data_IF_329294779195
#
_entry.id   IF_329294779195
#
_cell.length_a   1.000
_cell.length_b   1.000
_cell.length_c   1.000
_cell.angle_alpha   90.00
_cell.angle_beta   90.00
_cell.angle_gamma   90.00
#
_symmetry.space_group_name_H-M   'P 1'
#
loop_
_entity.id
_entity.type
_entity.pdbx_description
1 polymer ?
#
# COMPACT_ATOMS: atom_id res chain seq x y z
N UNK A 1 8.19 26.75 34.14
CA UNK A 1 8.93 25.14 34.23
C UNK A 1 8.01 23.79 34.59
N UNK A 2 7.26 23.87 35.58
CA UNK A 2 6.60 22.73 35.65
C UNK A 2 5.43 22.91 34.92
N UNK A 3 4.84 23.89 34.17
CA UNK A 3 3.68 23.72 33.45
C UNK A 3 3.89 23.32 31.88
N UNK A 4 5.33 23.98 31.51
CA UNK A 4 5.87 23.66 30.41
C UNK A 4 6.53 22.09 29.82
N UNK A 5 6.58 21.39 31.09
CA UNK A 5 7.06 20.20 31.18
C UNK A 5 6.03 19.15 31.25
N UNK A 6 5.00 20.19 31.68
CA UNK A 6 3.43 18.87 31.81
C UNK A 6 2.54 19.27 30.30
N UNK A 7 2.62 20.20 29.92
CA UNK A 7 2.46 20.69 28.91
C UNK A 7 3.00 19.83 27.51
N UNK A 8 4.06 19.51 27.36
CA UNK A 8 4.98 18.84 26.61
C UNK A 8 4.92 17.23 26.48
N UNK A 9 5.01 16.72 27.65
CA UNK A 9 4.69 15.45 28.20
C UNK A 9 3.52 15.40 27.47
N UNK A 10 2.52 16.04 27.99
CA UNK A 10 1.04 15.76 27.48
C UNK A 10 1.43 15.46 26.02
N UNK A 11 1.70 16.61 25.13
CA UNK A 11 1.61 16.54 23.79
C UNK A 11 2.09 15.81 22.98
N UNK A 12 3.34 15.34 23.50
CA UNK A 12 3.97 13.50 23.15
C UNK A 12 2.93 12.59 23.15
N UNK A 13 3.20 12.72 24.21
CA UNK A 13 1.96 11.29 24.79
C UNK A 13 0.72 10.86 23.83
N UNK A 14 0.04 12.57 23.53
CA UNK A 14 -1.16 12.59 22.00
C UNK A 14 -0.53 12.30 21.37
N UNK A 15 0.83 12.80 20.50
CA UNK A 15 1.29 11.88 19.46
C UNK A 15 1.74 10.70 19.68
N UNK A 16 1.86 10.09 20.33
CA UNK A 16 2.72 8.45 20.11
C UNK A 16 1.39 7.85 20.26
N UNK A 17 0.05 8.19 21.05
CA UNK A 17 -0.94 7.48 20.87
C UNK A 17 -1.87 7.77 19.58
N UNK A 18 -1.54 8.99 18.99
CA UNK A 18 -1.94 8.96 17.21
C UNK A 18 -1.55 8.11 16.44
N UNK A 19 -0.20 7.89 16.71
CA UNK A 19 0.54 7.26 15.93
C UNK A 19 0.28 5.46 15.97
N UNK A 20 0.12 5.25 17.30
CA UNK A 20 -0.58 3.78 17.35
C UNK A 20 -2.32 3.43 17.07
N UNK A 21 -2.54 4.39 17.18
CA UNK A 21 -4.20 4.29 16.63
C UNK A 21 -4.85 3.98 15.43
N UNK A 22 -3.79 4.02 14.21
CA UNK A 22 -3.80 4.67 13.14
C UNK A 22 -4.69 5.67 12.69
N UNK A 23 -4.47 6.38 11.10
CA UNK A 23 -4.59 7.63 10.68
C UNK A 23 -6.06 8.03 10.54
N UNK A 24 -7.22 7.24 10.87
CA UNK A 24 -8.01 7.49 10.72
C UNK A 24 -9.15 7.61 12.35
N UNK A 25 -10.27 8.09 12.62
CA UNK A 25 -11.21 7.93 13.69
C UNK A 25 -10.53 8.58 14.65
N UNK A 26 -10.09 8.08 15.57
CA UNK A 26 -9.76 7.75 17.05
C UNK A 26 -8.55 8.66 16.89
N UNK A 27 -7.45 8.25 15.76
CA UNK A 27 -5.97 9.28 15.96
C UNK A 27 -6.19 10.42 15.76
N UNK A 28 -6.86 10.55 14.77
CA UNK A 28 -7.16 12.44 14.13
C UNK A 28 -7.35 13.16 15.42
N UNK A 29 -8.48 12.31 16.23
CA UNK A 29 -8.47 13.06 17.41
C UNK A 29 -7.97 13.57 18.33
N UNK A 30 -6.74 12.63 18.44
CA UNK A 30 -5.89 12.41 19.32
C UNK A 30 -4.65 13.55 18.80
N UNK A 31 -4.65 13.30 17.31
CA UNK A 31 -3.54 14.38 16.64
C UNK A 31 -3.73 15.65 16.94
N UNK A 32 -5.17 16.21 16.53
CA UNK A 32 -5.81 17.73 17.13
C UNK A 32 -5.52 17.69 18.44
N UNK A 33 -5.61 17.00 19.52
CA UNK A 33 -5.23 17.12 20.92
C UNK A 33 -3.33 17.88 20.97
N UNK A 34 -2.56 16.78 20.53
CA UNK A 34 -1.57 16.94 20.44
C UNK A 34 -0.90 18.22 19.59
N UNK A 35 -1.68 19.01 18.60
CA UNK A 35 -1.68 20.27 18.13
C UNK A 35 -1.69 21.30 18.99
N UNK A 36 -2.93 21.32 19.92
CA UNK A 36 -2.67 22.07 20.42
C UNK A 36 -2.30 22.24 21.90
N UNK A 37 -1.59 21.46 22.49
CA UNK A 37 -0.85 21.01 23.64
C UNK A 37 0.42 21.42 22.97
N UNK A 38 1.07 21.29 22.26
CA UNK A 38 2.36 21.41 21.28
C UNK A 38 2.52 23.35 20.75
N UNK A 39 1.54 23.34 20.28
CA UNK A 39 1.44 25.43 20.18
C UNK A 39 2.02 25.75 21.67
N UNK A 40 0.73 25.26 22.61
CA UNK A 40 1.14 25.76 23.90
C UNK A 40 2.67 25.09 24.76
N UNK A 41 3.22 24.67 24.58
CA UNK A 41 4.15 23.88 24.71
C UNK A 41 5.50 24.94 23.75
N UNK A 42 5.32 25.63 22.51
CA UNK A 42 5.96 25.65 21.65
C UNK A 42 5.90 27.80 22.25
N UNK A 43 4.65 28.10 22.50
CA UNK A 43 4.86 29.23 22.71
C UNK A 43 5.76 29.67 23.96
N UNK A 44 5.62 28.86 25.13
CA UNK A 44 6.13 28.74 26.52
C UNK A 44 7.22 28.50 25.90
N UNK A 45 7.80 27.59 25.74
CA UNK A 45 9.45 27.80 24.92
C UNK A 45 10.03 28.84 24.32
N UNK A 46 9.40 29.48 23.60
CA UNK A 46 9.98 31.09 23.22
C UNK A 46 10.02 31.40 24.40
N UNK A 47 8.91 31.78 25.29
CA UNK A 47 9.02 32.86 26.01
C UNK A 47 10.07 32.52 27.31
N UNK A 48 10.22 31.48 27.77
CA UNK A 48 11.59 31.04 28.50
C UNK A 48 12.80 31.24 27.80
N UNK A 49 13.26 30.70 26.18
CA UNK A 49 14.02 30.64 25.68
C UNK A 49 15.00 29.34 25.70
N UNK A 50 13.76 28.36 26.05
CA UNK A 50 14.63 27.38 26.26
C UNK A 50 14.10 26.49 24.53
N UNK A 51 15.61 26.26 23.85
CA UNK A 51 15.70 25.59 22.51
C UNK A 51 15.42 24.55 22.33
N UNK A 52 15.55 23.67 23.61
CA UNK A 52 15.63 22.27 23.53
C UNK A 52 13.83 21.81 23.47
N UNK A 53 13.42 22.54 24.64
CA UNK A 53 11.87 21.71 24.68
C UNK A 53 10.91 22.76 23.48
N UNK A 54 11.71 24.24 22.48
CA UNK A 54 11.24 24.50 21.61
C UNK A 54 11.22 23.84 20.42
N UNK A 55 12.32 22.95 20.01
CA UNK A 55 12.55 22.17 19.09
C UNK A 55 11.29 20.49 18.97
N UNK A 56 11.45 20.19 20.75
CA UNK A 56 10.44 19.14 20.53
C UNK A 56 9.17 19.41 20.66
N UNK A 57 9.18 20.47 20.42
CA UNK A 57 7.27 21.23 20.40
C UNK A 57 7.13 21.56 19.19
N UNK A 58 8.03 21.97 18.48
CA UNK A 58 7.83 21.93 17.26
C UNK A 58 7.91 20.77 16.26
N UNK A 59 8.50 19.78 17.07
CA UNK A 59 8.53 18.56 15.95
C UNK A 59 7.38 17.77 16.47
N UNK A 60 7.21 17.45 17.73
CA UNK A 60 5.23 17.01 17.81
C UNK A 60 3.99 17.86 16.95
N UNK A 61 4.43 19.03 16.95
CA UNK A 61 2.76 20.00 16.31
C UNK A 61 3.33 19.98 14.60
N UNK A 62 4.34 19.59 13.75
CA UNK A 62 4.80 19.12 12.74
C UNK A 62 4.64 17.37 12.37
N UNK A 63 4.42 16.70 13.09
CA UNK A 63 3.99 15.57 12.82
C UNK A 63 2.49 15.52 13.24
N UNK A 64 1.91 15.95 14.16
CA UNK A 64 0.46 16.04 14.56
C UNK A 64 0.13 16.31 13.58
N UNK A 65 0.49 17.65 12.70
CA UNK A 65 0.08 18.45 11.84
C UNK A 65 0.17 17.47 10.27
N UNK A 66 1.36 16.28 9.95
CA UNK A 66 1.37 15.60 8.76
C UNK A 66 0.11 14.30 9.36
N UNK A 67 -0.58 14.33 10.18
CA UNK A 67 -1.36 12.85 10.50
C UNK A 67 -2.56 13.79 10.12
N UNK A 68 -3.20 14.78 10.91
CA UNK A 68 -4.44 15.67 9.80
C UNK A 68 -4.51 16.21 8.84
N UNK A 69 -2.95 16.40 8.20
CA UNK A 69 -2.97 16.64 7.08
C UNK A 69 -3.39 16.18 5.27
N UNK A 70 -3.29 14.72 5.81
CA UNK A 70 -3.30 13.81 4.74
C UNK A 70 -4.29 14.20 3.46
N UNK A 71 -5.64 14.60 4.43
CA UNK A 71 -7.04 14.81 3.32
C UNK A 71 -7.24 16.08 3.16
N UNK A 72 -6.55 17.08 4.16
CA UNK A 72 -7.07 18.48 4.43
C UNK A 72 -6.53 19.75 4.18
N UNK A 73 -5.34 19.09 3.01
CA UNK A 73 -4.11 20.52 2.74
C UNK A 73 -3.35 21.19 3.81
N UNK A 74 -3.71 20.70 5.11
CA UNK A 74 -2.96 21.48 6.31
C UNK A 74 -1.27 21.10 6.38
N UNK A 75 -0.81 20.22 5.21
CA UNK A 75 0.80 20.26 5.28
C UNK A 75 0.93 21.86 5.24
N UNK A 76 0.39 22.72 4.93
CA UNK A 76 0.79 23.92 4.53
C UNK A 76 0.82 24.46 6.04
N UNK A 77 0.34 24.35 6.82
CA UNK A 77 0.38 24.22 8.29
C UNK A 77 1.58 24.09 9.02
N UNK A 78 2.07 22.90 8.50
CA UNK A 78 3.06 22.13 8.98
C UNK A 78 4.21 22.97 8.46
N UNK A 79 4.26 22.95 7.08
CA UNK A 79 5.47 23.99 5.96
C UNK A 79 5.63 25.27 7.16
N UNK A 80 4.28 26.10 7.13
CA UNK A 80 4.01 26.98 8.14
C UNK A 80 4.56 27.40 9.21
N UNK A 81 4.80 26.67 10.43
CA UNK A 81 5.06 26.31 11.26
C UNK A 81 6.85 25.88 11.56
N UNK A 82 7.18 24.89 10.74
CA UNK A 82 8.31 24.96 10.31
C UNK A 82 9.31 25.93 9.95
N UNK A 83 9.15 26.61 8.64
CA UNK A 83 9.83 27.85 7.96
C UNK A 83 9.63 29.02 8.85
N UNK A 84 8.23 29.31 9.61
CA UNK A 84 8.31 30.47 10.62
C UNK A 84 8.98 30.35 11.78
N UNK A 85 9.56 29.02 12.24
CA UNK A 85 10.63 28.70 13.81
C UNK A 85 11.92 28.46 12.98
N UNK A 86 12.09 28.09 11.93
CA UNK A 86 13.63 28.28 11.21
C UNK A 86 14.12 29.65 11.28
N UNK A 87 12.92 30.61 10.38
CA UNK A 87 13.24 32.06 10.48
C UNK A 87 13.81 32.64 11.90
N UNK A 88 12.85 32.64 13.37
CA UNK A 88 13.14 32.69 13.97
C UNK A 88 14.67 32.16 14.96
N UNK A 89 14.22 31.36 14.24
CA UNK A 89 16.38 31.04 15.31
C UNK A 89 17.50 31.00 14.20
N UNK A 90 16.98 31.72 12.98
CA UNK A 90 18.58 32.45 12.05
C UNK A 90 18.25 33.67 12.58
N UNK A 91 17.14 34.36 13.16
CA UNK A 91 17.52 35.65 13.35
C UNK A 91 17.80 35.61 14.66
N UNK A 92 17.96 34.79 15.44
CA UNK A 92 18.39 34.51 17.07
C UNK A 92 20.10 33.75 16.75
N UNK A 93 20.52 33.27 16.02
CA UNK A 93 21.95 33.19 15.28
C UNK A 93 22.30 31.83 15.95
N UNK A 94 21.06 30.53 16.69
CA UNK A 94 21.63 29.82 17.46
C UNK A 94 21.92 28.63 15.86
N UNK A 95 22.92 28.03 15.45
CA UNK A 95 23.19 27.25 14.60
C UNK A 95 23.21 25.85 15.16
N UNK A 96 22.81 25.44 16.19
CA UNK A 96 22.90 24.26 16.41
C UNK A 96 21.13 24.00 16.34
N UNK A 97 20.17 24.72 16.55
CA UNK A 97 19.13 25.29 16.41
C UNK A 97 18.75 24.86 15.18
N UNK A 98 19.53 25.33 14.31
CA UNK A 98 19.01 25.71 13.16
C UNK A 98 19.19 24.56 12.42
N UNK A 99 20.33 23.37 12.59
CA UNK A 99 20.51 22.08 12.05
C UNK A 99 19.16 21.61 12.20
N UNK A 100 18.84 21.46 13.26
CA UNK A 100 17.43 20.37 13.82
C UNK A 100 16.38 21.25 13.35
N UNK A 101 16.32 22.62 13.08
CA UNK A 101 15.19 23.17 12.42
C UNK A 101 15.07 22.93 10.77
N UNK A 102 16.15 22.65 10.44
CA UNK A 102 16.27 22.20 9.10
C UNK A 102 16.09 20.75 8.55
N UNK A 103 16.12 20.35 9.45
CA UNK A 103 15.94 18.68 9.44
C UNK A 103 14.36 18.41 9.65
N UNK A 104 13.98 19.23 9.95
CA UNK A 104 12.20 19.08 10.43
C UNK A 104 11.83 19.62 9.15
N UNK A 105 12.00 20.78 8.44
CA UNK A 105 11.63 20.99 7.67
C UNK A 105 11.75 20.30 6.15
N UNK A 106 12.49 19.68 6.12
CA UNK A 106 13.69 18.53 5.11
C UNK A 106 12.25 17.69 5.07
N UNK A 107 11.98 17.22 6.32
CA UNK A 107 10.57 16.43 6.68
C UNK A 107 9.57 16.65 6.24
N UNK A 108 8.71 17.99 5.86
CA UNK A 108 8.03 18.65 5.51
C UNK A 108 7.64 18.64 4.52
N UNK A 109 9.06 19.01 3.76
CA UNK A 109 9.12 18.93 2.33
C UNK A 109 9.29 17.67 1.17
N UNK A 110 9.24 16.77 2.48
CA UNK A 110 9.53 15.08 1.70
C UNK A 110 7.92 14.96 1.60
N UNK A 111 7.30 14.92 3.03
CA UNK A 111 5.88 14.51 2.71
C UNK A 111 5.01 15.45 2.04
N UNK A 112 5.28 16.62 1.25
CA UNK A 112 4.67 16.98 0.72
C UNK A 112 4.86 16.65 -0.84
N UNK A 113 5.87 16.19 -1.14
CA UNK A 113 6.88 15.51 -2.19
C UNK A 113 7.37 16.50 -2.94
N UNK A 114 8.16 18.12 -1.81
CA UNK A 114 8.94 18.78 -2.56
C UNK A 114 10.45 18.00 -2.37
N UNK A 115 10.44 17.17 -3.08
CA UNK A 115 12.34 16.43 -2.87
C UNK A 115 13.15 17.04 -3.38
N UNK A 116 13.43 18.56 -3.68
CA UNK A 116 14.31 19.36 -4.46
C UNK A 116 14.24 19.93 -2.93
N UNK A 117 13.40 20.78 -2.09
CA UNK A 117 13.61 21.62 -0.65
C UNK A 117 13.79 20.65 0.12
N UNK A 118 13.53 19.35 0.01
CA UNK A 118 14.23 18.37 1.39
C UNK A 118 15.65 18.57 0.75
N UNK A 119 16.04 18.19 -0.32
CA UNK A 119 17.72 17.58 -0.34
C UNK A 119 18.40 19.15 0.22
N UNK A 120 18.02 20.15 -0.04
CA UNK A 120 18.16 21.84 -0.03
C UNK A 120 18.80 21.88 1.59
N UNK A 121 17.50 21.80 2.23
CA UNK A 121 17.37 21.75 4.27
C UNK A 121 18.40 20.85 4.64
N UNK A 122 18.05 19.44 3.78
CA UNK A 122 19.22 18.67 4.64
C UNK A 122 20.79 18.44 4.15
N UNK A 123 21.43 19.27 3.05
CA UNK A 123 22.46 19.59 2.69
C UNK A 123 22.99 20.50 4.09
N UNK A 124 21.75 21.63 3.71
CA UNK A 124 22.53 22.57 4.55
C UNK A 124 22.60 21.73 6.40
N UNK A 125 21.47 21.17 6.81
CA UNK A 125 21.20 20.89 8.05
C UNK A 125 22.91 20.03 8.51
N UNK A 126 23.38 18.87 7.36
CA UNK A 126 24.56 18.62 7.29
C UNK A 126 25.42 18.94 7.41
N UNK A 127 26.04 20.21 6.84
CA UNK A 127 26.61 21.05 7.12
C UNK A 127 27.28 21.76 8.32
N UNK A 128 25.61 22.18 8.66
CA UNK A 128 26.26 22.57 10.10
C UNK A 128 26.16 21.56 11.38
N UNK A 129 25.78 20.18 11.26
CA UNK A 129 26.04 19.28 11.92
C UNK A 129 27.56 19.01 11.89
N UNK A 130 28.27 18.80 10.97
CA UNK A 130 29.81 19.10 10.47
C UNK A 130 30.16 20.14 10.91
N UNK A 131 29.80 21.05 11.17
CA UNK A 131 30.60 22.66 11.73
C UNK A 131 30.65 22.82 13.08
N UNK A 132 29.33 21.95 13.69
CA UNK A 132 29.40 21.78 15.09
C UNK A 132 30.41 20.46 15.86
N UNK A 133 30.36 19.72 14.93
CA UNK A 133 31.10 17.97 14.60
C UNK A 133 29.79 17.43 16.03
N UNK A 134 28.78 17.55 15.31
CA UNK A 134 27.68 16.46 15.77
C UNK A 134 27.17 15.44 14.88
N UNK A 135 27.91 14.26 15.89
CA UNK A 135 27.98 13.10 14.76
C UNK A 135 26.04 12.48 14.79
N UNK A 136 25.52 12.77 15.79
CA UNK A 136 24.16 12.38 16.31
C UNK A 136 23.36 13.22 15.13
N UNK A 137 23.79 14.14 15.42
CA UNK A 137 22.96 14.93 13.96
C UNK A 137 23.22 15.19 12.37
N UNK A 138 24.44 14.47 12.49
CA UNK A 138 24.90 14.30 10.77
C UNK A 138 24.08 12.57 10.54
N UNK A 139 24.41 12.13 11.60
CA UNK A 139 23.78 10.33 11.50
C UNK A 139 22.07 10.48 11.33
N UNK A 140 21.68 11.34 12.00
CA UNK A 140 19.98 12.15 11.83
C UNK A 140 19.38 12.65 10.37
N UNK A 141 20.49 14.03 9.57
CA UNK A 141 20.26 14.29 8.63
C UNK A 141 20.30 13.38 7.33
N UNK A 142 21.78 12.50 6.97
CA UNK A 142 21.64 11.19 6.55
C UNK A 142 20.47 10.29 6.65
N UNK A 143 20.07 9.92 7.73
CA UNK A 143 18.94 8.93 7.12
C UNK A 143 17.83 9.34 6.73
N UNK A 144 17.43 10.76 6.86
CA UNK A 144 16.21 11.41 6.32
C UNK A 144 16.62 11.71 5.07
N UNK A 145 17.89 12.26 4.45
CA UNK A 145 18.47 11.92 2.93
C UNK A 145 17.99 11.21 2.33
N UNK A 146 17.74 9.86 2.74
CA UNK A 146 17.94 8.77 2.52
C UNK A 146 16.81 8.22 2.21
N UNK A 147 15.93 8.58 3.23
CA UNK A 147 13.95 8.44 3.45
C UNK A 147 13.92 9.30 1.97
N UNK A 148 14.21 10.56 2.17
CA UNK A 148 13.81 11.95 1.19
C UNK A 148 13.97 11.45 -0.48
N UNK A 149 15.12 10.30 -0.58
CA UNK A 149 15.22 9.95 -2.30
C UNK A 149 14.58 9.08 -2.55
N UNK A 150 14.01 7.53 -1.14
CA UNK A 150 13.58 6.93 -1.70
C UNK A 150 11.87 7.46 -2.05
N UNK A 151 11.43 8.45 -0.98
CA UNK A 151 10.33 9.06 -1.32
C UNK A 151 10.10 9.24 -2.96
N UNK A 152 11.43 10.20 -3.63
CA UNK A 152 11.11 10.62 -5.11
C UNK A 152 11.68 9.33 -5.81
N UNK A 153 11.87 7.87 -5.60
CA UNK A 153 12.06 6.72 -6.63
C UNK A 153 13.36 6.66 -6.78
N UNK A 154 14.44 7.76 -5.83
CA UNK A 154 15.54 7.08 -6.58
C UNK A 154 16.44 6.77 -5.44
N UNK A 155 16.09 5.22 -5.99
CA UNK A 155 16.68 4.36 -4.83
C UNK A 155 18.43 4.06 -4.63
N UNK A 156 18.75 4.28 -5.97
CA UNK A 156 20.23 4.59 -6.21
C UNK A 156 21.16 5.30 -5.28
N UNK A 157 20.34 6.70 -5.36
CA UNK A 157 21.57 7.94 -4.38
C UNK A 157 21.28 7.64 -3.05
N UNK A 158 20.02 6.88 -2.55
CA UNK A 158 19.14 7.03 -1.37
C UNK A 158 20.19 5.58 -0.35
N UNK A 159 21.31 5.16 -1.10
CA UNK A 159 22.37 3.79 -0.13
C UNK A 159 23.30 4.64 0.69
N UNK A 160 23.90 5.71 0.03
CA UNK A 160 25.15 5.80 0.40
C UNK A 160 24.50 6.80 1.50
N UNK A 161 23.81 7.39 1.79
CA UNK A 161 23.02 8.10 3.40
C UNK A 161 22.64 7.33 4.21
N UNK A 162 21.49 5.84 3.47
CA UNK A 162 21.69 5.27 4.55
C UNK A 162 22.90 4.21 5.32
N UNK A 163 23.69 4.16 4.10
CA UNK A 163 24.95 3.08 4.72
C UNK A 163 25.36 3.98 5.59
N UNK A 164 25.78 5.24 5.41
CA UNK A 164 26.65 6.04 6.55
C UNK A 164 26.19 6.65 7.53
N UNK A 165 24.91 6.67 7.71
CA UNK A 165 23.82 6.94 8.50
C UNK A 165 23.59 5.72 10.01
N UNK A 166 23.54 4.45 8.97
CA UNK A 166 23.86 3.09 9.64
C UNK A 166 25.13 3.39 10.34
N UNK A 167 25.77 3.20 10.23
CA UNK A 167 27.63 3.44 10.05
C UNK A 167 27.79 4.28 11.19
N UNK A 168 27.06 5.76 11.48
CA UNK A 168 27.91 6.92 12.37
C UNK A 168 26.87 6.33 14.07
N UNK A 169 25.59 5.88 13.69
CA UNK A 169 24.54 5.58 14.49
C UNK A 169 25.28 4.03 15.17
N UNK A 170 26.03 3.14 14.63
CA UNK A 170 26.70 2.04 14.98
C UNK A 170 27.97 2.32 16.00
N UNK A 171 28.93 3.79 15.33
CA UNK A 171 29.78 3.99 15.81
C UNK A 171 29.45 4.94 17.62
N UNK A 172 28.31 5.26 17.55
CA UNK A 172 27.57 6.30 18.50
C UNK A 172 26.55 5.26 19.51
N UNK A 173 26.95 3.95 19.31
CA UNK A 173 26.10 2.75 20.35
C UNK A 173 24.93 3.37 19.97
N UNK A 174 24.40 3.86 19.49
CA UNK A 174 22.53 4.39 19.77
C UNK A 174 22.12 3.46 19.05
N UNK A 175 21.14 2.15 19.75
CA UNK A 175 20.75 1.11 19.17
C UNK A 175 19.31 1.50 18.56
N UNK A 176 18.50 2.66 18.71
CA UNK A 176 17.29 2.85 18.37
C UNK A 176 17.56 3.45 16.36
N UNK A 177 18.72 4.55 16.75
CA UNK A 177 18.86 5.05 15.21
C UNK A 177 19.74 3.81 14.59
N UNK A 178 20.28 2.99 15.01
CA UNK A 178 20.83 1.22 14.45
C UNK A 178 19.65 1.10 13.54
N UNK A 179 18.59 0.32 14.65
CA UNK A 179 17.89 -0.26 14.08
C UNK A 179 16.80 0.86 12.72
N UNK A 180 16.33 2.03 13.19
CA UNK A 180 15.72 2.77 12.29
C UNK A 180 16.59 2.54 10.79
N UNK A 181 18.04 3.00 11.19
CA UNK A 181 18.58 3.06 9.46
C UNK A 181 18.97 1.61 9.34
N UNK A 182 18.96 0.87 9.78
CA UNK A 182 18.81 -0.75 9.32
C UNK A 182 17.79 -0.86 8.29
N UNK A 183 16.81 -0.64 9.38
CA UNK A 183 15.27 -0.96 8.31
C UNK A 183 15.03 -0.13 6.82
N UNK A 184 15.68 1.32 7.15
CA UNK A 184 15.40 2.18 5.70
C UNK A 184 16.42 1.64 4.63
N UNK A 185 17.79 0.66 5.05
CA UNK A 185 18.39 0.53 4.51
C UNK A 185 17.99 -1.00 3.65
N UNK A 186 17.48 -1.72 4.49
CA UNK A 186 16.97 -3.02 3.69
C UNK A 186 15.46 -2.46 2.90
N UNK A 187 14.93 -1.48 3.05
CA UNK A 187 14.13 -0.56 1.98
C UNK A 187 14.83 -0.22 0.89
N UNK A 188 15.50 0.16 0.75
CA UNK A 188 16.67 0.85 -0.01
C UNK A 188 16.70 -0.57 -1.29
N UNK A 189 17.30 -1.53 -0.38
CA UNK A 189 17.41 -2.86 -1.24
C UNK A 189 16.25 -3.37 -1.80
N UNK A 190 14.91 -3.24 -1.41
CA UNK A 190 14.08 -3.91 -1.63
C UNK A 190 13.62 -3.11 -3.31
N UNK A 191 13.82 -1.61 -3.11
CA UNK A 191 13.49 -0.84 -4.26
C UNK A 191 14.48 -0.89 -5.55
N UNK A 192 15.89 -1.31 -5.15
CA UNK A 192 16.92 -1.49 -6.02
C UNK A 192 16.93 -3.18 -6.62
N UNK A 193 15.39 -3.78 -5.80
CA UNK A 193 15.49 -5.10 -6.51
C UNK A 193 17.00 -6.30 -6.08
N UNK A 194 17.48 -5.91 -4.73
CA UNK A 194 18.46 -6.52 -4.48
C UNK A 194 18.57 -6.98 -2.89
N UNK A 195 17.37 -7.83 -2.16
CA UNK A 195 16.95 -7.92 -1.65
C UNK A 195 18.25 -9.15 -0.59
N UNK A 196 18.93 -10.06 -1.26
CA UNK A 196 20.17 -10.29 -0.42
C UNK A 196 20.95 -9.42 -0.18
N UNK A 197 21.28 -8.43 -0.51
CA UNK A 197 22.08 -7.73 0.39
C UNK A 197 21.51 -6.65 1.38
N UNK A 198 20.34 -7.06 1.23
CA UNK A 198 19.82 -6.13 2.66
C UNK A 198 20.15 -6.89 3.96
N UNK A 199 20.62 -6.34 4.98
CA UNK A 199 20.93 -6.58 6.20
C UNK A 199 20.40 -7.27 7.24
N UNK A 200 19.14 -7.22 7.16
CA UNK A 200 18.24 -8.32 7.98
C UNK A 200 17.90 -8.99 6.60
N UNK A 201 18.29 -9.45 5.86
CA UNK A 201 17.45 -10.03 4.93
C UNK A 201 17.46 -11.72 5.67
N UNK A 202 18.46 -12.35 6.38
CA UNK A 202 17.91 -13.39 7.37
C UNK A 202 17.41 -14.10 8.29
N UNK A 203 16.74 -12.65 9.17
CA UNK A 203 15.92 -12.49 9.79
C UNK A 203 14.53 -12.26 8.95
N UNK A 204 14.14 -11.88 8.39
CA UNK A 204 13.04 -12.05 7.21
C UNK A 204 13.10 -13.22 6.56
N UNK A 205 13.40 -14.38 6.24
CA UNK A 205 13.65 -15.20 5.62
C UNK A 205 13.17 -16.39 6.71
N UNK A 206 13.98 -15.94 8.41
CA UNK A 206 13.27 -16.77 9.00
C UNK A 206 12.20 -16.39 9.61
N UNK A 207 11.30 -15.31 9.89
CA UNK A 207 10.34 -14.73 10.02
C UNK A 207 9.35 -15.42 8.90
N UNK A 208 9.24 -15.59 7.37
CA UNK A 208 8.81 -15.76 6.46
C UNK A 208 8.91 -17.38 6.72
N UNK A 209 9.85 -18.42 7.38
CA UNK A 209 9.64 -20.19 7.60
C UNK A 209 8.88 -19.42 8.67
N UNK A 210 8.81 -19.08 9.45
CA UNK A 210 7.91 -19.17 10.58
C UNK A 210 6.03 -18.75 10.71
N UNK A 211 6.17 -17.77 9.49
CA UNK A 211 4.92 -18.21 8.76
C UNK A 211 3.91 -19.17 8.10
N UNK A 212 5.18 -19.45 7.29
CA UNK A 212 4.75 -21.00 6.74
C UNK A 212 4.53 -22.05 7.46
N UNK A 213 4.72 -22.03 8.63
CA UNK A 213 4.78 -22.53 9.82
C UNK A 213 3.52 -22.47 10.44
N UNK A 214 2.93 -21.69 10.46
CA UNK A 214 1.48 -20.94 11.01
C UNK A 214 0.77 -20.99 10.09
N UNK A 215 0.71 -21.06 9.01
CA UNK A 215 -0.06 -21.47 8.10
C UNK A 215 -0.30 -22.84 7.90
N UNK A 216 0.38 -23.46 7.86
CA UNK A 216 0.51 -25.47 7.89
C UNK A 216 -0.25 -25.80 9.39
N UNK A 217 -0.42 -25.11 10.36
CA UNK A 217 -0.87 -25.74 11.62
C UNK A 217 -1.85 -24.94 12.16
N UNK A 218 -2.57 -23.82 11.02
CA UNK A 218 -3.75 -23.12 11.30
C UNK A 218 -3.22 -21.87 12.59
N UNK A 219 -1.92 -21.84 13.28
CA UNK A 219 -1.88 -20.81 14.20
C UNK A 219 -1.65 -19.39 14.02
N UNK A 220 -3.04 -18.81 14.69
CA UNK A 220 -3.43 -17.26 14.11
C UNK A 220 -2.14 -16.18 15.37
N UNK A 221 -2.06 -17.17 16.61
CA UNK A 221 -1.17 -16.23 17.30
C UNK A 221 0.46 -15.91 16.77
N UNK A 222 1.00 -17.21 15.96
CA UNK A 222 2.18 -17.50 15.44
C UNK A 222 2.12 -16.84 14.31
N UNK A 223 1.23 -16.75 13.42
CA UNK A 223 1.26 -15.80 12.06
C UNK A 223 1.52 -14.24 12.67
N UNK A 224 0.38 -14.30 13.72
CA UNK A 224 1.10 -12.53 14.10
C UNK A 224 2.05 -11.91 14.63
N UNK A 225 2.77 -12.75 15.47
CA UNK A 225 3.82 -12.59 15.96
C UNK A 225 4.84 -12.79 15.15
N UNK A 226 4.89 -13.80 13.82
CA UNK A 226 6.11 -13.17 12.46
C UNK A 226 5.60 -12.42 11.71
N UNK A 227 4.50 -11.95 11.20
CA UNK A 227 3.76 -11.15 10.19
C UNK A 227 4.52 -9.31 10.99
N UNK A 228 4.62 -9.33 12.71
CA UNK A 228 5.22 -8.38 13.00
C UNK A 228 6.54 -8.27 13.42
N UNK A 229 7.50 -9.30 13.29
CA UNK A 229 8.77 -9.61 13.26
C UNK A 229 9.40 -9.52 11.89
N UNK A 230 8.58 -9.98 10.89
CA UNK A 230 8.44 -9.84 9.36
C UNK A 230 8.66 -8.00 8.82
N UNK A 231 7.56 -7.48 9.26
CA UNK A 231 7.05 -5.97 9.21
C UNK A 231 8.50 -4.92 9.57
N UNK A 232 8.91 -5.67 11.17
CA UNK A 232 10.08 -5.16 11.77
C UNK A 232 11.60 -5.07 11.04
N UNK A 233 11.53 -5.80 10.24
CA UNK A 233 13.17 -6.28 9.35
C UNK A 233 12.62 -5.15 8.50
N UNK A 234 11.68 -4.88 7.40
CA UNK A 234 11.80 -4.48 5.92
C UNK A 234 11.98 -5.09 5.34
N UNK A 235 12.97 -6.32 5.29
CA UNK A 235 13.92 -7.04 4.51
C UNK A 235 13.18 -8.70 3.36
N UNK A 236 12.22 -7.77 3.16
CA UNK A 236 10.97 -8.66 2.43
C UNK A 236 10.24 -7.61 1.18
N UNK A 237 10.01 -8.39 0.21
CA UNK A 237 9.27 -7.77 -0.56
C UNK A 237 7.74 -8.90 -1.00
N UNK A 238 7.28 -8.49 -1.98
CA UNK A 238 5.80 -8.84 -2.02
C UNK A 238 5.89 -10.48 -2.61
N UNK A 239 6.69 -10.18 -3.47
CA UNK A 239 7.36 -11.48 -3.81
C UNK A 239 7.47 -12.71 -2.85
N UNK A 240 8.08 -12.72 -1.94
CA UNK A 240 8.29 -13.48 -1.12
C UNK A 240 7.22 -13.59 -0.47
N UNK A 241 6.23 -13.02 0.03
CA UNK A 241 4.77 -13.41 0.95
C UNK A 241 4.17 -14.67 -0.37
N UNK A 242 4.09 -13.66 -1.51
CA UNK A 242 3.45 -14.18 -2.31
C UNK A 242 3.42 -16.43 -2.92
N UNK A 243 4.91 -16.08 -2.85
CA UNK A 243 5.80 -17.32 -2.84
C UNK A 243 5.30 -18.03 -1.52
N UNK A 244 5.59 -18.15 -0.54
CA UNK A 244 4.93 -17.95 0.58
C UNK A 244 3.00 -19.06 0.34
N UNK A 245 2.37 -17.46 0.62
CA UNK A 245 0.62 -17.86 0.55
C UNK A 245 1.03 -19.31 -1.01
N UNK A 246 1.30 -18.78 -1.97
CA UNK A 246 1.27 -19.82 -3.47
C UNK A 246 1.52 -21.23 -2.77
N UNK A 247 2.72 -21.57 -2.01
CA UNK A 247 3.63 -22.75 -1.58
C UNK A 247 2.72 -23.51 -0.46
N UNK A 248 1.86 -22.67 0.15
CA UNK A 248 0.49 -22.93 1.16
C UNK A 248 -0.78 -23.44 0.33
N UNK A 249 -0.89 -22.73 -0.15
CA UNK A 249 -1.83 -23.15 -1.44
C UNK A 249 -2.45 -24.56 -2.21
N UNK A 250 -0.74 -24.44 -2.73
CA UNK A 250 -0.23 -25.54 -3.36
C UNK A 250 -0.36 -27.34 -2.54
N UNK A 251 0.07 -26.99 -1.23
CA UNK A 251 0.11 -27.86 -0.36
C UNK A 251 -1.29 -28.65 0.60
N UNK A 252 -2.01 -27.45 0.82
CA UNK A 252 -3.82 -27.80 1.15
C UNK A 252 -4.61 -26.56 1.13
N UNK A 253 -5.18 -26.43 -0.53
CA UNK A 253 -5.38 -25.17 -0.36
C UNK A 253 -7.10 -25.06 0.06
N UNK A 254 -8.14 -26.14 0.78
CA UNK A 254 -8.91 -25.49 1.17
C UNK A 254 -8.73 -25.16 3.05
N UNK A 255 -7.84 -25.65 3.28
CA UNK A 255 -7.57 -25.07 4.75
C UNK A 255 -6.21 -23.98 4.71
N UNK A 256 -5.94 -23.98 3.84
CA UNK A 256 -4.89 -22.77 4.00
C UNK A 256 -5.71 -21.62 3.69
N UNK A 257 -6.55 -21.90 2.23
CA UNK A 257 -7.43 -20.49 2.03
C UNK A 257 -8.10 -19.91 3.48
N UNK A 258 -9.19 -20.78 3.94
CA UNK A 258 -9.76 -20.64 4.96
C UNK A 258 -9.07 -20.26 5.86
N UNK A 259 -7.53 -20.41 7.30
CA UNK A 259 -6.74 -19.50 7.36
C UNK A 259 -6.28 -18.48 7.23
N UNK A 260 -5.85 -17.96 5.78
CA UNK A 260 -5.59 -16.85 5.20
C UNK A 260 -6.43 -16.14 5.01
N UNK A 261 -8.14 -16.28 4.87
CA UNK A 261 -8.69 -15.46 4.79
C UNK A 261 -9.33 -14.97 6.26
N UNK A 262 -9.14 -15.79 7.03
CA UNK A 262 -9.75 -15.67 8.61
C UNK A 262 -8.12 -14.21 8.84
N UNK A 263 -7.20 -14.41 8.62
CA UNK A 263 -6.17 -13.41 8.94
C UNK A 263 -6.40 -12.26 8.15
N UNK A 264 -7.66 -12.02 7.27
CA UNK A 264 -7.72 -11.06 5.98
C UNK A 264 -6.84 -11.11 4.88
N UNK A 265 -6.06 -12.02 4.85
CA UNK A 265 -5.68 -11.98 3.41
C UNK A 265 -6.20 -12.80 2.59
N UNK A 266 -6.68 -11.84 1.63
CA UNK A 266 -7.73 -12.00 0.27
C UNK A 266 -6.92 -13.36 -0.58
N UNK A 267 -7.57 -14.61 -0.34
CA UNK A 267 -7.21 -15.36 -1.51
C UNK A 267 -7.88 -15.55 -2.85
N UNK A 268 -7.73 -14.95 -4.02
CA UNK A 268 -8.19 -15.21 -5.22
C UNK A 268 -8.40 -16.93 -5.35
N UNK A 269 -10.21 -17.16 -5.34
CA UNK A 269 -10.64 -18.79 -5.82
C UNK A 269 -10.98 -19.30 -4.20
N UNK A 270 -10.93 -18.53 -3.10
CA UNK A 270 -11.05 -19.08 -1.61
C UNK A 270 -12.80 -19.42 -1.30
N UNK A 271 -13.02 -18.85 -1.73
CA UNK A 271 -14.77 -18.32 -1.64
C UNK A 271 -15.41 -18.70 -2.49
N UNK A 272 -16.36 -19.19 -3.65
CA UNK A 272 -16.83 -19.25 -4.88
C UNK A 272 -16.02 -20.13 -6.18
N UNK A 273 -17.32 -20.59 -6.93
CA UNK A 273 -16.26 -20.93 -7.93
C UNK A 273 -14.83 -20.33 -9.11
N UNK A 274 -14.50 -20.85 -9.42
CA UNK A 274 -13.50 -20.37 -10.42
C UNK A 274 -14.57 -20.30 -11.34
N UNK A 275 -15.02 -19.23 -11.87
CA UNK A 275 -15.42 -18.86 -13.23
C UNK A 275 -14.42 -18.48 -13.85
N UNK A 276 -13.99 -19.67 -14.93
CA UNK A 276 -13.54 -20.29 -16.21
C UNK A 276 -14.57 -19.77 -17.10
N UNK A 277 -14.46 -18.78 -18.00
CA UNK A 277 -15.14 -18.42 -19.00
C UNK A 277 -14.01 -19.05 -20.30
N UNK A 278 -15.15 -20.40 -20.91
CA UNK A 278 -14.41 -21.27 -21.69
C UNK A 278 -15.35 -20.83 -22.83
N UNK A 279 -14.44 -20.15 -24.26
CA UNK A 279 -15.63 -21.02 -25.19
C UNK A 279 -15.76 -21.91 -25.81
N UNK A 280 -17.44 -21.87 -25.95
CA UNK A 280 -17.72 -23.18 -26.72
C UNK A 280 -17.50 -23.54 -28.00
N UNK A 281 -17.51 -24.48 -28.89
CA UNK A 281 -16.94 -25.06 -29.79
C UNK A 281 -18.50 -24.57 -31.02
N UNK A 282 -18.37 -23.53 -31.73
CA UNK A 282 -19.66 -22.64 -32.36
C UNK A 282 -20.30 -23.42 -32.68
N UNK A 283 -19.83 -24.93 -33.67
CA UNK A 283 -20.71 -25.90 -34.48
C UNK A 283 -21.84 -26.40 -33.43
N UNK A 284 -21.90 -26.97 -32.46
CA UNK A 284 -22.09 -27.36 -31.26
C UNK A 284 -23.00 -26.11 -30.85
N UNK A 285 -23.38 -25.41 -31.22
CA UNK A 285 -23.92 -23.92 -30.52
C UNK A 285 -25.30 -23.79 -31.37
N UNK A 286 -24.91 -23.70 -32.60
CA UNK A 286 -25.39 -23.74 -34.28
C UNK A 286 -26.86 -25.34 -33.75
N UNK A 287 -26.27 -26.44 -33.41
CA UNK A 287 -26.77 -27.65 -33.77
C UNK A 287 -28.08 -27.24 -32.65
N UNK A 288 -27.72 -27.14 -31.40
CA UNK A 288 -28.51 -26.84 -29.68
C UNK A 288 -29.69 -25.82 -30.26
N UNK A 289 -29.44 -24.50 -31.09
CA UNK A 289 -30.37 -23.91 -31.13
C UNK A 289 -31.55 -24.11 -32.63
N UNK A 290 -30.86 -24.70 -33.07
CA UNK A 290 -31.53 -25.89 -34.45
C UNK A 290 -32.64 -26.65 -33.87
N UNK A 291 -31.85 -27.90 -33.34
CA UNK A 291 -32.84 -28.59 -32.74
C UNK A 291 -33.41 -28.01 -31.61
N UNK A 292 -33.16 -27.10 -31.17
CA UNK A 292 -34.15 -26.53 -30.09
C UNK A 292 -35.00 -25.35 -30.33
N UNK A 293 -35.40 -25.27 -31.57
CA UNK A 293 -36.55 -24.79 -32.44
C UNK A 293 -36.29 -23.00 -32.82
N UNK A 294 -35.27 -22.72 -31.95
CA UNK A 294 -35.25 -21.16 -32.67
C UNK A 294 -33.99 -20.96 -33.71
N UNK A 295 -34.78 -21.08 -35.14
CA UNK A 295 -34.44 -20.59 -36.52
C UNK A 295 -34.07 -19.47 -36.27
N UNK A 296 -32.91 -19.13 -36.21
CA UNK A 296 -31.87 -17.52 -36.90
C UNK A 296 -31.96 -18.08 -38.56
N UNK A 297 -32.31 -17.03 -39.16
CA UNK A 297 -31.83 -16.88 -40.46
C UNK A 297 -30.33 -16.59 -40.88
N UNK A 298 -29.96 -16.84 -42.37
CA UNK A 298 -28.40 -17.30 -42.79
C UNK A 298 -27.41 -16.01 -42.14
N UNK A 299 -28.03 -14.98 -41.87
CA UNK A 299 -27.44 -13.68 -41.49
C UNK A 299 -27.17 -13.83 -39.78
N UNK A 300 -27.52 -14.40 -39.06
CA UNK A 300 -27.67 -14.61 -37.57
C UNK A 300 -26.41 -15.34 -37.36
N UNK A 301 -24.93 -14.30 -37.15
CA UNK A 301 -23.99 -14.89 -36.10
C UNK A 301 -23.51 -15.17 -34.99
N UNK A 302 -23.41 -15.76 -34.48
CA UNK A 302 -23.18 -15.99 -32.82
C UNK A 302 -21.08 -15.88 -32.80
N UNK A 303 -20.93 -14.87 -32.27
CA UNK A 303 -19.82 -14.49 -32.16
C UNK A 303 -18.56 -15.46 -31.46
N UNK A 304 -18.86 -15.20 -30.24
CA UNK A 304 -18.30 -15.99 -29.16
C UNK A 304 -19.22 -16.22 -28.12
N UNK A 305 -19.39 -17.72 -27.87
CA UNK A 305 -20.42 -18.14 -26.80
C UNK A 305 -19.64 -18.74 -25.75
N UNK A 306 -19.83 -17.74 -24.15
CA UNK A 306 -18.57 -18.32 -23.26
C UNK A 306 -19.97 -18.73 -22.15
N UNK A 307 -19.20 -19.97 -21.59
CA UNK A 307 -19.67 -20.95 -20.38
C UNK A 307 -19.26 -20.12 -19.37
N UNK A 308 -20.15 -19.81 -18.02
CA UNK A 308 -19.67 -19.08 -16.87
C UNK A 308 -19.77 -20.81 -15.71
N UNK A 309 -18.95 -20.90 -15.31
CA UNK A 309 -19.70 -22.29 -14.00
C UNK A 309 -19.10 -21.09 -12.75
N UNK A 310 -20.39 -21.26 -11.87
CA UNK A 310 -20.76 -20.68 -10.77
C UNK A 310 -20.57 -21.39 -9.72
N UNK A 311 -20.11 -22.88 -10.16
CA UNK A 311 -20.33 -24.13 -8.81
C UNK A 311 -19.74 -25.56 -9.39
N UNK A 312 -19.29 -26.23 -8.86
CA UNK A 312 -18.87 -27.36 -9.64
C UNK A 312 -19.66 -28.60 -10.18
N UNK A 313 -21.11 -27.93 -9.94
CA UNK A 313 -22.16 -29.17 -10.54
C UNK A 313 -23.52 -28.12 -11.68
N UNK A 314 -23.38 -26.95 -11.94
CA UNK A 314 -24.62 -26.10 -13.00
C UNK A 314 -23.69 -25.59 -13.37
N UNK A 315 -24.11 -26.10 -15.12
CA UNK A 315 -23.40 -24.87 -16.02
C UNK A 315 -24.42 -24.37 -16.29
N UNK A 316 -24.25 -22.80 -16.10
CA UNK A 316 -25.65 -21.60 -16.46
C UNK A 316 -24.82 -21.19 -17.80
N UNK A 317 -25.14 -20.67 -18.58
CA UNK A 317 -24.70 -19.74 -19.82
C UNK A 317 -24.73 -18.17 -19.80
N UNK A 318 -23.66 -17.92 -19.18
CA UNK A 318 -23.20 -17.18 -18.57
C UNK A 318 -22.25 -15.90 -19.98
N UNK A 319 -23.11 -15.12 -20.55
CA UNK A 319 -22.97 -14.16 -21.50
C UNK A 319 -23.20 -14.51 -23.00
N UNK A 320 -23.54 -14.84 -24.00
CA UNK A 320 -23.88 -14.18 -25.43
C UNK A 320 -23.08 -13.05 -26.20
N UNK A 321 -22.39 -12.98 -26.76
CA UNK A 321 -22.20 -12.03 -27.27
C UNK A 321 -22.55 -12.22 -28.75
N UNK A 322 -23.93 -11.30 -28.84
CA UNK A 322 -24.29 -11.76 -30.83
C UNK A 322 -24.49 -9.81 -30.79
N UNK A 323 -23.55 -10.06 -31.88
CA UNK A 323 -24.11 -8.98 -33.30
C UNK A 323 -23.00 -8.43 -34.40
N UNK A 324 -22.62 -8.84 -35.25
CA UNK A 324 -22.31 -8.34 -36.29
C UNK A 324 -23.14 -8.98 -37.54
N UNK A 325 -23.79 -8.14 -38.44
CA UNK A 325 -24.07 -8.45 -39.69
C UNK A 325 -22.54 -8.55 -40.50
N UNK A 326 -21.86 -9.14 -41.04
CA UNK A 326 -20.77 -8.85 -41.52
C UNK A 326 -21.50 -9.19 -42.99
N UNK A 327 -20.68 -8.33 -43.95
CA UNK A 327 -20.72 -8.54 -45.32
C UNK A 327 -20.03 -9.74 -45.81
N UNK A 328 -18.54 -10.44 -45.52
CA UNK A 328 -18.60 -11.57 -45.58
C UNK A 328 -19.10 -12.86 -44.57
N UNK A 329 -20.05 -13.63 -45.31
CA UNK A 329 -20.44 -14.50 -44.72
C UNK A 329 -19.72 -16.07 -45.42
N UNK A 330 -19.13 -17.03 -44.45
CA UNK A 330 -18.76 -17.84 -45.42
C UNK A 330 -20.55 -18.72 -45.27
N UNK A 331 -20.52 -18.90 -46.84
CA UNK A 331 -22.41 -19.51 -46.81
C UNK A 331 -22.11 -21.02 -47.30
N UNK A 332 -21.48 -21.58 -46.03
CA UNK A 332 -21.96 -22.94 -45.54
C UNK A 332 -22.86 -23.76 -45.56
N UNK A 333 -24.00 -23.23 -44.97
CA UNK A 333 -25.43 -23.35 -45.57
C UNK A 333 -25.93 -23.27 -46.76
N UNK A 334 -25.53 -22.79 -47.73
CA UNK A 334 -25.79 -23.41 -49.23
C UNK A 334 -25.00 -24.07 -49.52
N UNK A 335 -23.77 -24.39 -49.03
CA UNK A 335 -23.03 -25.71 -49.65
C UNK A 335 -23.99 -26.93 -48.82
N UNK A 336 -24.80 -26.68 -48.06
CA UNK A 336 -25.50 -27.88 -47.59
C UNK A 336 -26.75 -28.33 -48.08
N UNK A 337 -27.25 -27.52 -48.51
CA UNK A 337 -28.57 -27.26 -49.06
C UNK A 337 -29.62 -27.36 -48.57
N UNK A 338 -29.39 -27.50 -46.79
CA UNK A 338 -30.50 -28.23 -46.07
C UNK A 338 -31.11 -26.78 -45.15
N UNK A 339 -32.44 -26.47 -45.75
CA UNK A 339 -33.11 -25.46 -45.52
C UNK A 339 -34.47 -25.69 -44.40
N UNK A 340 -33.85 -26.05 -43.52
CA UNK A 340 -35.46 -26.38 -42.43
C UNK A 340 -36.41 -25.52 -42.30
N UNK A 341 -36.69 -24.05 -42.67
CA UNK A 341 -37.64 -23.25 -42.44
C UNK A 341 -39.31 -23.23 -42.94
N UNK A 342 -39.39 -24.73 -43.18
CA UNK A 342 -40.91 -25.31 -44.22
C UNK A 342 -41.43 -25.39 -42.45
N UNK A 343 -40.69 -25.99 -41.25
CA UNK A 343 -41.41 -26.47 -39.79
C UNK A 343 -41.49 -25.53 -39.20
N UNK A 344 -40.86 -24.35 -38.97
CA UNK A 344 -40.78 -23.57 -38.36
C UNK A 344 -41.94 -22.40 -38.17
N UNK A 345 -42.73 -22.82 -39.58
CA UNK A 345 -43.79 -21.86 -39.73
C UNK A 345 -45.40 -22.59 -38.48
N UNK A 346 -45.42 -23.80 -38.17
CA UNK A 346 -46.69 -24.16 -37.52
C UNK A 346 -45.96 -24.40 -35.68
N UNK A 347 -44.91 -24.36 -35.08
CA UNK A 347 -44.81 -23.84 -34.09
C UNK A 347 -44.93 -22.54 -33.63
N UNK A 348 -44.32 -21.53 -34.01
CA UNK A 348 -44.84 -20.26 -33.67
C UNK A 348 -46.30 -19.93 -33.94
N UNK A 349 -46.69 -20.28 -35.12
CA UNK A 349 -48.29 -20.42 -34.92
C UNK A 349 -49.29 -21.03 -33.57
N UNK A 350 -49.31 -22.19 -33.17
CA UNK A 350 -49.23 -22.84 -32.10
C UNK A 350 -49.70 -22.07 -30.94
N UNK A 351 -48.64 -21.28 -31.02
CA UNK A 351 -48.39 -20.17 -29.69
C UNK A 351 -48.99 -19.31 -30.21
N UNK A 352 -49.47 -18.31 -31.36
CA UNK A 352 -50.31 -17.31 -30.86
C UNK A 352 -51.62 -17.88 -31.44
N UNK A 353 -52.28 -18.93 -31.60
CA UNK A 353 -53.78 -19.48 -31.55
C UNK A 353 -53.80 -20.00 -30.10
N UNK A 354 -54.39 -19.21 -28.80
CA UNK A 354 -54.89 -19.71 -28.04
C UNK A 354 -56.39 -20.81 -28.18
N UNK A 355 -55.91 -21.77 -27.35
CA UNK A 355 -57.49 -22.64 -27.07
C UNK A 355 -58.79 -22.09 -27.73
N UNK A 356 -58.98 -22.83 -29.10
CA UNK A 356 -60.31 -23.28 -29.40
C UNK A 356 -60.71 -25.03 -28.83
N UNK A 357 -61.47 -24.48 -28.60
CA UNK A 357 -62.56 -26.29 -27.70
C UNK A 357 -63.65 -26.15 -29.16
N UNK A 358 -64.10 -27.12 -29.81
CA UNK A 358 -65.20 -27.87 -29.82
C UNK A 358 -66.13 -28.46 -28.95
#
# INVERSE_FOLDING_TARGET
>A
MALETTTLATARAKLEAAQSEGQFGVGQGLAVEAEEFARQALVAARRTGNGAARMEALEVLVHAHMITGEFSGQTYAANLAAQDELAMIRRAGDKALEAKALNLVAEVHTWRGDHRGAAQALDEALALHRQASDKAGQAKALRLMASAKLAAGKGNDALTPAQDSLKLFEELGDSSGVELSRHLLNVVFVQLNQLDKAPSRSEALEALSKLASAVDRADAQAWQNSMKDLEKTGAFAQKDVDALIKAALEKDRPSAAAFLEAQGVMVRGAGGAQSQMKEYVKDLCYISFRVGGLGYGPRFRCLSTYKYQVTNDEFSVGALSCLQISKQADDWEAALEYHPGVLDGMLQSGSAMGNVQF
#
